data_IF_884143283547
#
_entry.id   IF_884143283547
#
_cell.length_a   1.000
_cell.length_b   1.000
_cell.length_c   1.000
_cell.angle_alpha   90.00
_cell.angle_beta   90.00
_cell.angle_gamma   90.00
#
_symmetry.space_group_name_H-M   'P 1'
#
loop_
_entity.id
_entity.type
_entity.pdbx_description
1 polymer ?
#
# COMPACT_ATOMS: atom_id res chain seq x y z
N UNK A 1 16.34 -26.39 12.57
CA UNK A 1 16.10 -26.89 11.62
C UNK A 1 14.78 -26.25 11.43
N UNK A 2 14.69 -25.94 10.08
CA UNK A 2 13.52 -24.75 9.31
C UNK A 2 12.37 -26.06 8.69
N UNK A 3 11.68 -25.62 9.38
CA UNK A 3 10.31 -26.69 8.41
C UNK A 3 10.30 -26.75 7.43
N UNK A 4 10.40 -27.85 6.29
CA UNK A 4 9.83 -27.88 4.83
C UNK A 4 8.64 -27.65 4.26
N UNK A 5 8.07 -26.70 4.02
CA UNK A 5 6.98 -26.63 3.91
C UNK A 5 6.11 -25.79 2.14
N UNK A 6 5.07 -26.81 1.86
CA UNK A 6 4.91 -26.36 0.70
C UNK A 6 3.70 -25.52 0.87
N UNK A 7 3.70 -25.10 0.00
CA UNK A 7 1.95 -23.60 -0.77
C UNK A 7 0.96 -24.72 -0.91
N UNK A 8 -0.22 -24.51 -0.60
CA UNK A 8 -1.28 -25.08 -1.88
C UNK A 8 -2.39 -23.87 -1.57
N UNK A 9 -1.65 -22.87 -2.69
CA UNK A 9 -2.29 -21.50 -3.70
C UNK A 9 -1.35 -20.74 -3.97
N UNK A 10 -1.10 -20.62 -5.49
CA UNK A 10 0.22 -19.58 -5.82
C UNK A 10 -0.78 -18.57 -5.99
N UNK A 11 -0.67 -17.93 -4.99
CA UNK A 11 -0.96 -16.39 -4.91
C UNK A 11 -0.90 -15.25 -3.52
N UNK A 12 -1.97 -14.44 -3.48
CA UNK A 12 -1.03 -13.34 -2.68
C UNK A 12 -1.34 -13.63 -1.10
N UNK A 13 -2.25 -14.50 -0.46
CA UNK A 13 -1.50 -15.37 0.68
C UNK A 13 -0.86 -15.91 0.67
N UNK A 14 -0.27 -16.94 0.23
CA UNK A 14 1.07 -17.49 -0.11
C UNK A 14 2.63 -16.47 0.34
N UNK A 15 2.34 -15.28 -0.58
CA UNK A 15 3.35 -14.30 -0.29
C UNK A 15 4.10 -13.89 0.81
N UNK A 16 2.43 -13.37 1.50
CA UNK A 16 2.27 -13.15 2.37
C UNK A 16 2.81 -13.71 3.82
N UNK A 17 1.79 -14.92 3.77
CA UNK A 17 2.42 -16.25 4.86
C UNK A 17 4.04 -16.43 4.47
N UNK A 18 4.77 -16.46 3.46
CA UNK A 18 5.85 -16.80 2.74
C UNK A 18 6.66 -15.75 4.02
N UNK A 19 6.64 -14.16 3.85
CA UNK A 19 6.81 -12.86 4.46
C UNK A 19 7.34 -13.35 5.92
N UNK A 20 5.93 -13.81 6.62
CA UNK A 20 5.06 -13.81 8.01
C UNK A 20 5.82 -14.98 8.92
N UNK A 21 6.65 -15.78 8.06
CA UNK A 21 6.89 -16.91 8.72
C UNK A 21 8.36 -17.65 8.15
N UNK A 22 9.07 -16.86 7.55
CA UNK A 22 10.69 -17.44 6.50
C UNK A 22 11.48 -17.62 7.62
N UNK A 23 11.57 -17.08 8.89
CA UNK A 23 12.79 -17.68 9.93
C UNK A 23 12.21 -19.07 10.42
N UNK A 24 11.05 -19.67 9.94
CA UNK A 24 10.75 -20.79 10.95
C UNK A 24 10.87 -21.36 9.61
N UNK A 25 10.39 -21.62 8.57
CA UNK A 25 10.27 -22.35 7.11
C UNK A 25 11.00 -22.22 6.16
N UNK A 26 11.90 -23.47 5.89
CA UNK A 26 12.14 -23.62 4.50
C UNK A 26 10.91 -23.51 3.31
N UNK A 27 11.12 -22.72 2.26
CA UNK A 27 9.50 -23.10 1.61
C UNK A 27 10.31 -23.54 -0.02
N UNK A 28 9.52 -24.52 -0.48
CA UNK A 28 10.30 -25.77 -1.37
C UNK A 28 9.79 -26.08 -2.42
N UNK A 29 8.47 -25.13 -2.51
CA UNK A 29 7.32 -25.13 -3.81
C UNK A 29 6.31 -25.07 -3.44
N UNK A 30 5.40 -23.99 -4.69
CA UNK A 30 3.95 -24.13 -4.61
C UNK A 30 3.01 -25.32 -5.07
N UNK A 31 1.67 -25.70 -4.72
CA UNK A 31 0.68 -26.50 -5.76
C UNK A 31 -0.67 -25.44 -5.74
N UNK A 32 -1.02 -25.69 -6.91
CA UNK A 32 -2.12 -24.59 -7.41
C UNK A 32 -3.08 -26.19 -8.50
N UNK A 33 -4.63 -25.72 -8.05
CA UNK A 33 -5.26 -26.29 -8.94
C UNK A 33 -5.23 -25.84 -10.67
N UNK A 34 -4.63 -24.85 -10.93
CA UNK A 34 -4.89 -23.64 -11.87
C UNK A 34 -3.20 -24.23 -12.64
N UNK A 35 -3.85 -25.08 -13.51
CA UNK A 35 -3.06 -25.58 -14.43
C UNK A 35 -2.85 -24.94 -15.34
N UNK A 36 -2.84 -23.51 -15.86
CA UNK A 36 -1.90 -22.20 -16.46
C UNK A 36 -0.75 -22.09 -15.84
N UNK A 37 -0.70 -22.03 -14.40
CA UNK A 37 0.41 -21.64 -13.21
C UNK A 37 1.57 -22.88 -13.33
N UNK A 38 1.67 -24.08 -13.99
CA UNK A 38 2.11 -25.52 -13.52
C UNK A 38 3.69 -24.89 -14.34
N UNK A 39 4.45 -25.39 -13.98
CA UNK A 39 5.59 -25.42 -14.26
C UNK A 39 6.54 -23.59 -14.59
N UNK A 40 5.61 -22.57 -14.10
CA UNK A 40 5.99 -21.57 -13.71
C UNK A 40 6.58 -21.15 -12.16
N UNK A 41 7.19 -20.37 -12.12
CA UNK A 41 8.23 -20.28 -10.97
C UNK A 41 7.71 -18.77 -10.05
N UNK A 42 7.61 -18.69 -8.73
CA UNK A 42 6.94 -17.08 -7.92
C UNK A 42 7.94 -17.53 -6.66
N UNK A 43 8.31 -16.28 -6.44
CA UNK A 43 9.64 -16.16 -6.05
C UNK A 43 10.84 -17.30 -6.05
N UNK A 44 11.18 -17.62 -7.33
CA UNK A 44 12.35 -18.30 -7.22
C UNK A 44 11.59 -19.73 -6.78
N UNK A 45 10.47 -20.31 -6.76
CA UNK A 45 10.07 -21.54 -6.29
C UNK A 45 8.97 -21.98 -7.46
N UNK A 46 9.49 -23.12 -7.39
CA UNK A 46 7.93 -24.05 -8.68
C UNK A 46 6.92 -24.07 -8.29
N UNK A 47 5.73 -24.04 -8.94
CA UNK A 47 4.23 -24.57 -8.98
C UNK A 47 4.26 -25.55 -9.69
N UNK A 48 3.66 -26.51 -8.65
CA UNK A 48 3.48 -28.05 -9.14
C UNK A 48 1.88 -28.12 -9.15
N UNK A 49 1.51 -29.32 -9.95
CA UNK A 49 0.47 -29.61 -9.89
C UNK A 49 0.18 -30.35 -8.22
N UNK A 50 -1.21 -30.69 -8.14
CA UNK A 50 -1.34 -31.61 -6.84
C UNK A 50 -1.17 -33.07 -6.97
N UNK A 51 -1.14 -33.56 -8.34
CA UNK A 51 -0.80 -34.93 -8.70
C UNK A 51 0.63 -35.13 -8.44
N UNK A 52 1.75 -33.95 -8.30
CA UNK A 52 2.90 -34.08 -7.67
C UNK A 52 3.33 -34.29 -6.21
N UNK A 53 2.18 -34.23 -5.76
CA UNK A 53 2.54 -34.05 -4.10
C UNK A 53 3.37 -34.99 -3.39
N UNK A 54 3.17 -36.23 -3.84
CA UNK A 54 3.80 -37.66 -3.60
C UNK A 54 5.05 -37.57 -3.76
N UNK A 55 5.66 -37.14 -4.61
CA UNK A 55 6.72 -36.85 -5.30
C UNK A 55 7.69 -36.20 -4.19
N UNK A 56 7.57 -34.84 -3.31
CA UNK A 56 8.33 -33.71 -2.74
C UNK A 56 8.44 -34.22 -1.54
N UNK A 57 9.77 -33.86 -1.07
CA UNK A 57 10.14 -34.22 0.47
C UNK A 57 9.38 -32.79 1.03
N UNK A 58 8.70 -33.06 2.05
CA UNK A 58 8.26 -31.82 2.93
C UNK A 58 7.28 -32.22 4.64
N UNK A 59 7.87 -31.87 5.10
CA UNK A 59 7.00 -31.98 6.48
C UNK A 59 5.70 -31.66 6.78
N UNK A 60 5.26 -30.39 6.01
CA UNK A 60 4.00 -29.61 6.01
C UNK A 60 3.53 -29.16 5.14
N UNK A 61 2.09 -28.89 4.53
CA UNK A 61 1.40 -28.21 3.52
C UNK A 61 0.48 -27.34 4.10
N UNK A 62 0.64 -25.95 3.88
CA UNK A 62 -0.10 -24.86 4.52
C UNK A 62 -1.15 -24.24 2.80
N UNK A 63 -2.68 -24.35 3.61
CA UNK A 63 -3.52 -24.10 3.02
C UNK A 63 -3.48 -22.28 2.63
N UNK A 64 -2.78 -21.82 1.41
CA UNK A 64 -2.96 -20.54 1.27
C UNK A 64 -3.82 -19.53 0.39
N UNK A 65 -5.18 -20.36 0.41
CA UNK A 65 -5.94 -19.87 -0.97
C UNK A 65 -7.16 -19.41 -0.14
N UNK A 66 -8.64 -18.97 -0.38
CA UNK A 66 -9.93 -18.49 0.26
C UNK A 66 -10.24 -20.26 -0.07
N UNK A 67 -10.19 -21.08 -0.85
CA UNK A 67 -11.22 -22.28 -0.93
C UNK A 67 -10.34 -23.66 0.20
N UNK A 68 -9.96 -22.98 1.37
CA UNK A 68 -9.12 -23.79 2.54
C UNK A 68 -10.34 -25.31 2.63
N UNK A 69 -10.77 -25.13 3.23
CA UNK A 69 -11.54 -26.67 3.15
C UNK A 69 -12.10 -27.51 2.11
N UNK A 70 -12.27 -27.22 0.95
CA UNK A 70 -12.09 -27.81 -0.17
C UNK A 70 -11.04 -28.62 -0.47
N UNK A 71 -9.66 -27.73 -0.45
CA UNK A 71 -8.26 -27.72 -0.82
C UNK A 71 -8.23 -28.94 0.48
N UNK A 72 -8.44 -28.81 1.29
CA UNK A 72 -8.15 -29.83 2.86
C UNK A 72 -8.85 -30.87 2.34
N UNK A 73 -9.95 -31.04 2.14
CA UNK A 73 -10.65 -32.56 1.87
C UNK A 73 -9.81 -33.07 0.45
N UNK A 74 -9.47 -32.58 -0.70
CA UNK A 74 -8.86 -32.57 -1.66
C UNK A 74 -7.51 -33.22 -1.38
N UNK A 75 -6.43 -32.62 -0.79
CA UNK A 75 -5.71 -33.66 0.01
C UNK A 75 -5.21 -34.46 0.63
N UNK A 76 -6.30 -34.67 1.52
CA UNK A 76 -6.60 -35.94 2.27
C UNK A 76 -7.56 -37.20 1.03
N UNK A 77 -8.63 -37.01 0.60
CA UNK A 77 -9.33 -37.60 -0.11
C UNK A 77 -8.44 -37.68 -1.35
N UNK A 78 -8.04 -37.39 -2.39
CA UNK A 78 -7.62 -37.28 -3.84
C UNK A 78 -6.02 -37.90 -3.69
N UNK A 79 -5.33 -37.19 -2.54
CA UNK A 79 -3.83 -36.81 -2.64
C UNK A 79 -3.13 -38.01 -1.14
N UNK A 80 -3.65 -38.49 -0.71
CA UNK A 80 -3.60 -39.36 0.57
C UNK A 80 -2.55 -38.19 1.27
N UNK A 81 -2.38 -36.52 1.78
CA UNK A 81 -2.01 -36.53 2.59
C UNK A 81 -2.00 -36.32 3.66
N UNK A 82 -1.33 -36.78 5.05
CA UNK A 82 -1.66 -37.21 6.76
C UNK A 82 -2.21 -36.06 6.91
N UNK A 83 -3.60 -35.85 7.79
CA UNK A 83 -4.08 -34.29 8.11
C UNK A 83 -2.89 -34.00 9.06
N UNK A 84 -2.23 -34.58 9.72
CA UNK A 84 -1.29 -34.16 10.51
C UNK A 84 -0.11 -33.20 9.99
N UNK A 85 -0.24 -33.43 8.64
CA UNK A 85 1.00 -32.53 7.74
C UNK A 85 0.08 -31.25 6.66
N UNK A 86 -1.59 -31.35 7.17
CA UNK A 86 -1.90 -30.33 6.39
C UNK A 86 -2.50 -28.99 7.20
N UNK A 87 -2.26 -27.77 7.32
CA UNK A 87 -1.53 -26.46 8.09
C UNK A 87 -2.81 -25.99 7.65
N UNK A 88 -3.95 -25.42 8.26
CA UNK A 88 -4.75 -24.24 7.94
C UNK A 88 -4.24 -23.51 8.70
N UNK A 89 -3.72 -21.74 8.34
CA UNK A 89 -2.65 -20.86 8.75
C UNK A 89 -4.24 -20.02 9.61
N UNK A 90 -3.12 -19.87 10.64
CA UNK A 90 -4.20 -19.10 11.24
C UNK A 90 -4.39 -17.35 10.84
N UNK A 91 -5.75 -16.29 10.61
CA UNK A 91 -5.36 -15.61 9.72
C UNK A 91 -4.79 -14.57 10.12
N UNK A 92 -4.06 -13.98 11.08
CA UNK A 92 -2.80 -13.71 11.24
C UNK A 92 -1.69 -13.78 10.39
N UNK A 93 -1.39 -14.82 10.12
CA UNK A 93 -0.09 -15.79 9.45
C UNK A 93 -0.86 -15.05 7.56
N UNK A 94 -1.76 -14.85 7.30
CA UNK A 94 -2.15 -14.62 5.97
C UNK A 94 -2.61 -13.11 5.88
N UNK A 95 -2.26 -12.40 6.62
CA UNK A 95 -2.50 -10.94 6.84
C UNK A 95 -1.08 -9.87 6.82
N UNK A 96 -1.16 -8.91 6.17
CA UNK A 96 -0.03 -8.18 6.56
C UNK A 96 -0.56 -7.65 8.23
N UNK A 97 0.98 -7.38 8.70
CA UNK A 97 1.56 -6.44 9.96
C UNK A 97 1.03 -5.25 9.95
N UNK A 98 -0.38 -4.37 10.15
CA UNK A 98 -0.26 -3.32 10.14
C UNK A 98 0.67 -2.29 10.62
N UNK A 99 1.43 -1.65 9.47
CA UNK A 99 2.78 -0.67 9.97
C UNK A 99 2.65 0.00 11.07
N UNK A 100 1.39 1.02 11.47
CA UNK A 100 1.42 2.03 12.10
C UNK A 100 1.14 1.46 13.36
N UNK A 101 0.84 -0.02 14.06
CA UNK A 101 0.95 -0.52 14.88
C UNK A 101 2.59 -1.05 15.56
N UNK A 102 3.35 -0.80 15.17
CA UNK A 102 4.64 -0.92 15.45
C UNK A 102 5.01 0.49 15.70
N UNK A 103 6.04 0.46 16.56
CA UNK A 103 6.72 2.00 17.17
C UNK A 103 7.26 2.49 16.09
N UNK A 104 8.18 1.77 15.96
CA UNK A 104 9.40 2.43 14.86
C UNK A 104 8.66 2.90 13.55
N UNK A 105 7.51 2.11 13.13
CA UNK A 105 6.92 2.61 11.70
C UNK A 105 5.87 3.93 12.11
N UNK A 106 5.38 3.87 12.92
CA UNK A 106 4.30 5.14 13.05
C UNK A 106 5.56 6.38 13.68
N UNK A 107 6.61 6.16 14.20
CA UNK A 107 7.13 7.51 13.99
C UNK A 107 7.89 7.66 13.02
N UNK A 108 8.18 6.99 12.30
CA UNK A 108 9.16 7.14 10.90
C UNK A 108 8.02 7.64 10.01
N UNK A 109 6.46 7.77 10.07
CA UNK A 109 5.62 7.98 9.76
C UNK A 109 4.92 9.26 10.22
N UNK A 110 5.17 9.76 11.48
CA UNK A 110 5.40 10.86 11.89
C UNK A 110 6.36 11.76 11.40
N UNK A 111 7.70 11.72 11.77
CA UNK A 111 8.60 12.26 11.10
C UNK A 111 8.45 12.79 9.44
N UNK A 112 8.21 11.89 8.46
CA UNK A 112 7.77 11.83 7.12
C UNK A 112 6.74 13.28 7.33
N UNK A 113 5.85 13.30 7.78
CA UNK A 113 4.63 14.26 7.90
C UNK A 113 5.44 15.61 8.24
N UNK A 114 5.99 15.40 8.98
CA UNK A 114 6.35 16.78 9.96
C UNK A 114 7.43 17.01 8.65
N UNK A 115 8.95 16.66 8.37
CA UNK A 115 9.92 17.06 7.60
C UNK A 115 9.46 17.56 6.40
N UNK A 116 8.46 16.83 5.18
CA UNK A 116 8.17 17.22 4.00
C UNK A 116 7.01 18.53 4.12
N UNK A 117 6.40 18.65 5.39
CA UNK A 117 5.67 19.84 5.48
C UNK A 117 6.39 21.42 6.28
N UNK A 118 7.58 20.87 6.63
CA UNK A 118 8.60 21.54 7.20
C UNK A 118 8.82 22.14 6.02
N UNK A 119 9.92 21.43 5.31
CA UNK A 119 10.70 22.07 3.88
C UNK A 119 9.33 22.36 3.04
N UNK A 120 8.26 21.98 2.77
CA UNK A 120 7.65 22.43 1.61
C UNK A 120 6.93 24.28 2.29
N UNK A 121 6.68 24.18 3.71
CA UNK A 121 6.37 25.30 3.92
C UNK A 121 7.52 26.39 3.81
N UNK A 122 8.66 26.02 3.81
CA UNK A 122 10.24 26.82 4.12
C UNK A 122 10.44 27.12 2.56
N UNK A 123 9.79 26.08 1.63
CA UNK A 123 10.57 26.79 0.36
C UNK A 123 8.91 27.01 -0.62
N UNK A 124 7.99 27.15 0.23
CA UNK A 124 6.35 27.87 -0.26
C UNK A 124 5.80 27.31 -1.18
N UNK A 125 5.97 25.63 -1.32
CA UNK A 125 5.16 24.72 -1.72
C UNK A 125 4.27 24.34 -1.40
N UNK A 126 3.00 23.91 -2.08
CA UNK A 126 1.95 23.39 -1.85
C UNK A 126 1.76 22.28 -1.57
N UNK A 127 2.22 21.58 -0.32
CA UNK A 127 2.26 20.12 0.11
C UNK A 127 1.26 19.87 1.08
N UNK A 128 0.08 19.72 0.80
CA UNK A 128 -1.07 19.11 1.79
C UNK A 128 -1.30 17.79 2.17
N UNK A 129 -1.72 17.42 3.64
CA UNK A 129 -1.59 15.49 3.80
C UNK A 129 -3.15 15.53 3.05
N UNK A 130 -3.39 14.22 2.73
CA UNK A 130 -4.55 13.85 1.77
C UNK A 130 -4.82 12.75 2.62
N UNK A 131 -6.13 12.14 2.27
CA UNK A 131 -7.10 11.43 2.57
C UNK A 131 -6.93 10.90 4.24
N UNK A 132 -6.59 9.28 4.35
CA UNK A 132 -6.41 8.83 5.24
C UNK A 132 -5.55 9.46 6.76
N UNK A 133 -4.46 9.74 5.78
CA UNK A 133 -3.24 10.83 6.71
C UNK A 133 -4.59 12.14 7.02
N UNK A 134 -4.67 12.65 6.13
CA UNK A 134 -5.56 13.91 6.76
C UNK A 134 -6.74 13.72 7.94
N UNK A 135 -7.81 12.70 7.32
CA UNK A 135 -8.54 12.24 8.36
C UNK A 135 -8.28 12.06 9.81
N UNK A 136 -6.90 11.02 9.39
CA UNK A 136 -6.79 10.97 11.29
C UNK A 136 -6.18 11.53 11.68
N UNK A 137 -5.15 13.08 11.41
CA UNK A 137 -4.58 14.05 11.29
C UNK A 137 -5.80 14.94 12.68
N UNK A 138 -6.38 14.59 11.57
CA UNK A 138 -8.14 15.89 12.38
C UNK A 138 -8.63 15.00 13.40
N UNK A 139 -9.46 13.64 12.89
CA UNK A 139 -10.01 13.24 14.10
C UNK A 139 -9.63 12.77 14.89
N UNK A 140 -8.43 11.08 14.97
CA UNK A 140 -7.85 10.38 15.56
C UNK A 140 -6.62 11.41 16.38
N UNK A 141 -6.11 12.72 16.17
CA UNK A 141 -5.27 13.64 16.45
C UNK A 141 -3.92 12.87 16.18
N UNK A 142 -3.63 12.36 15.35
CA UNK A 142 -2.84 11.50 15.11
C UNK A 142 -3.02 10.03 13.76
N UNK A 143 -1.70 9.71 13.00
CA UNK A 143 -2.08 8.63 11.90
C UNK A 143 -2.73 7.16 12.24
N UNK A 144 -4.00 7.13 11.55
CA UNK A 144 -4.88 5.92 12.31
C UNK A 144 -3.99 4.63 12.35
N UNK A 145 -4.17 3.63 12.89
CA UNK A 145 -3.22 3.28 13.62
C UNK A 145 -3.59 1.58 12.93
N UNK A 146 -4.56 1.56 11.60
CA UNK A 146 -5.02 0.55 11.24
C UNK A 146 -4.99 1.09 9.64
N UNK A 147 -4.60 2.05 9.28
CA UNK A 147 -3.92 2.75 7.77
C UNK A 147 -2.45 1.62 7.72
N UNK A 148 -2.09 1.77 6.15
CA UNK A 148 -1.02 1.48 5.88
C UNK A 148 0.20 2.49 5.36
N UNK A 149 -0.41 3.52 4.77
CA UNK A 149 0.20 4.27 3.88
C UNK A 149 0.24 5.82 4.63
N UNK A 150 0.73 6.55 4.17
CA UNK A 150 0.98 8.47 4.39
C UNK A 150 0.48 9.09 3.06
N UNK A 151 -0.57 9.78 2.46
CA UNK A 151 -0.67 10.34 1.85
C UNK A 151 -0.67 11.83 2.31
N UNK A 152 0.19 12.55 0.63
CA UNK A 152 -0.28 14.20 -0.02
C UNK A 152 -0.61 14.33 -1.35
N UNK A 153 -0.93 15.56 -1.17
CA UNK A 153 -1.71 16.72 -2.58
C UNK A 153 -0.53 17.69 -2.51
N UNK A 154 -0.40 17.88 -4.00
CA UNK A 154 0.56 18.69 -4.47
C UNK A 154 -0.38 18.81 -5.76
N UNK A 155 0.15 20.56 -6.34
CA UNK A 155 -0.63 20.70 -7.54
C UNK A 155 0.52 20.16 -8.59
N UNK A 156 0.01 20.03 -9.63
CA UNK A 156 0.83 19.01 -10.99
C UNK A 156 1.90 19.94 -11.14
N UNK A 157 2.03 21.91 -10.83
CA UNK A 157 2.68 22.84 -11.51
C UNK A 157 3.68 22.92 -10.67
N UNK A 158 3.68 21.85 -9.45
CA UNK A 158 5.13 21.98 -8.57
C UNK A 158 5.66 20.85 -8.51
N UNK A 159 5.40 19.97 -9.46
CA UNK A 159 6.11 18.34 -9.29
C UNK A 159 7.17 18.40 -9.42
N UNK A 160 7.75 19.12 -10.24
CA UNK A 160 9.21 19.23 -10.49
C UNK A 160 10.14 19.67 -8.97
N UNK A 161 9.37 20.83 -8.21
CA UNK A 161 10.05 21.02 -6.82
C UNK A 161 9.40 20.04 -5.77
N UNK A 162 8.15 19.21 -5.88
CA UNK A 162 8.31 18.39 -4.93
C UNK A 162 9.16 17.14 -5.04
N UNK A 163 9.76 16.84 -6.42
CA UNK A 163 10.40 15.86 -6.34
C UNK A 163 12.07 16.33 -5.80
N UNK A 164 12.65 17.43 -5.74
CA UNK A 164 13.81 18.21 -5.21
C UNK A 164 13.65 17.87 -3.90
N UNK A 165 11.92 18.46 -3.55
CA UNK A 165 11.89 18.44 -1.69
C UNK A 165 12.24 16.94 -1.05
N UNK A 166 11.41 15.95 -2.13
CA UNK A 166 11.23 14.55 -1.31
C UNK A 166 12.83 14.18 -1.38
N UNK A 167 13.78 14.23 -2.37
CA UNK A 167 15.26 13.85 -3.10
C UNK A 167 16.32 14.95 -1.70
N UNK A 168 15.71 15.83 -0.72
CA UNK A 168 16.09 16.82 0.28
C UNK A 168 15.67 15.71 1.37
N UNK A 169 14.91 15.48 1.59
CA UNK A 169 14.00 14.69 2.79
C UNK A 169 15.19 13.32 2.54
N UNK A 170 15.20 12.30 1.71
CA UNK A 170 16.09 11.39 2.01
C UNK A 170 17.46 11.79 2.26
N UNK A 171 18.13 12.63 1.30
CA UNK A 171 19.45 13.25 1.73
C UNK A 171 19.96 12.88 3.20
N UNK A 172 19.22 14.26 4.04
CA UNK A 172 19.49 14.61 5.27
C UNK A 172 18.77 12.95 6.41
N UNK A 173 18.04 11.94 5.61
CA UNK A 173 17.70 10.70 6.38
C UNK A 173 18.19 9.57 5.81
N UNK A 174 19.53 9.54 6.13
CA UNK A 174 20.70 8.62 5.31
C UNK A 174 20.82 7.21 6.20
N UNK A 175 19.75 6.98 7.34
CA UNK A 175 19.90 5.81 8.38
C UNK A 175 18.70 5.21 7.83
N UNK A 176 17.81 5.30 7.09
CA UNK A 176 16.53 4.96 5.97
C UNK A 176 17.17 4.41 4.31
N UNK A 177 16.86 3.38 4.09
CA UNK A 177 17.25 2.72 2.71
C UNK A 177 16.07 3.15 2.08
N UNK A 178 16.41 4.82 1.63
CA UNK A 178 14.92 4.95 0.78
C UNK A 178 14.78 4.40 -1.16
N UNK A 179 13.81 4.70 -1.30
CA UNK A 179 13.34 4.24 -3.09
C UNK A 179 12.61 5.45 -2.92
N UNK A 180 12.81 6.17 -4.27
CA UNK A 180 11.92 7.30 -4.69
C UNK A 180 11.42 6.80 -6.25
N UNK A 181 9.81 6.55 -6.61
CA UNK A 181 9.69 5.74 -7.47
C UNK A 181 8.85 7.15 -7.73
N UNK A 182 9.20 7.37 -9.32
CA UNK A 182 8.30 8.58 -9.80
C UNK A 182 7.29 7.62 -10.74
N UNK A 183 6.11 8.20 -11.04
CA UNK A 183 4.79 7.49 -11.54
C UNK A 183 4.66 8.33 -12.76
N UNK A 184 4.55 8.82 -13.98
CA UNK A 184 4.53 9.04 -15.27
C UNK A 184 3.21 8.43 -16.07
N UNK A 185 2.15 9.11 -16.47
CA UNK A 185 1.48 8.65 -17.35
C UNK A 185 2.48 8.91 -19.28
N UNK A 186 1.00 8.25 -19.52
CA UNK A 186 1.29 7.90 -20.93
C UNK A 186 1.42 9.42 -21.83
N UNK A 187 1.08 10.87 -21.26
CA UNK A 187 1.59 11.83 -21.90
C UNK A 187 2.46 12.58 -21.22
N UNK A 188 3.53 12.14 -20.51
CA UNK A 188 4.57 12.03 -19.93
C UNK A 188 4.43 13.10 -18.54
N UNK A 189 3.65 13.30 -17.97
CA UNK A 189 2.93 13.57 -16.97
C UNK A 189 3.26 12.88 -15.31
N UNK A 190 4.19 13.53 -14.64
CA UNK A 190 4.23 12.76 -13.40
C UNK A 190 2.75 12.81 -12.82
N UNK A 191 2.39 11.79 -12.81
CA UNK A 191 0.98 11.87 -11.80
C UNK A 191 1.04 11.34 -10.08
N UNK A 192 2.33 10.84 -9.29
CA UNK A 192 2.46 10.58 -8.74
C UNK A 192 4.36 10.42 -8.26
N UNK A 193 5.11 10.83 -6.63
CA UNK A 193 5.80 10.49 -6.44
C UNK A 193 5.62 9.53 -5.28
N UNK A 194 6.33 8.31 -5.26
CA UNK A 194 6.55 7.19 -4.16
C UNK A 194 7.76 7.18 -3.54
N UNK A 195 7.22 7.55 -1.99
CA UNK A 195 8.49 7.39 -1.25
C UNK A 195 8.60 6.12 -0.55
N UNK A 196 9.16 5.28 -0.44
CA UNK A 196 9.19 3.63 -0.08
C UNK A 196 10.75 3.59 0.54
N UNK A 197 10.61 2.38 1.52
CA UNK A 197 11.98 2.41 2.16
C UNK A 197 12.01 0.88 2.48
N UNK A 198 13.17 0.24 2.24
CA UNK A 198 13.71 -1.22 3.13
C UNK A 198 14.40 -0.94 4.64
N UNK A 199 13.49 -2.05 5.41
CA UNK A 199 14.38 -1.76 6.94
C UNK A 199 15.26 -2.18 6.88
N UNK A 200 16.49 -1.90 7.33
CA UNK A 200 17.84 -2.21 7.63
C UNK A 200 17.90 -3.26 8.23
N UNK A 201 17.10 -2.88 9.79
CA UNK A 201 17.35 -3.23 10.93
C UNK A 201 16.44 -4.42 11.55
N UNK A 202 14.92 -4.21 10.67
CA UNK A 202 14.14 -5.38 10.65
C UNK A 202 12.94 -4.85 11.61
N UNK A 203 13.32 -3.52 11.82
CA UNK A 203 12.25 -3.18 13.35
C UNK A 203 10.87 -2.01 12.98
N UNK A 204 11.49 -1.42 11.36
CA UNK A 204 10.36 -1.22 10.33
C UNK A 204 9.30 -1.88 9.87
N UNK A 205 8.32 -1.97 9.81
CA UNK A 205 7.38 -2.54 9.11
C UNK A 205 6.89 -1.04 7.70
N UNK A 206 7.09 -2.06 6.54
CA UNK A 206 7.01 -1.21 5.11
C UNK A 206 5.72 -1.04 5.15
N UNK A 207 5.86 0.10 4.95
CA UNK A 207 4.44 1.42 4.32
C UNK A 207 4.82 1.91 3.15
N UNK A 208 4.18 3.09 1.74
CA UNK A 208 4.52 3.72 1.21
C UNK A 208 4.14 5.36 1.56
N UNK A 209 4.82 6.03 1.32
CA UNK A 209 4.24 7.72 1.33
C UNK A 209 3.89 8.02 0.12
N UNK A 210 2.97 8.17 -0.22
CA UNK A 210 2.35 9.19 -1.65
C UNK A 210 2.33 10.38 -1.53
N UNK A 211 2.71 10.96 -3.11
CA UNK A 211 2.46 12.22 -3.38
C UNK A 211 1.89 12.51 -4.20
N UNK A 212 0.49 12.64 -4.52
CA UNK A 212 -0.17 12.38 -5.93
C UNK A 212 -0.20 13.88 -5.80
N UNK A 213 -0.40 14.03 -7.36
CA UNK A 213 -0.77 14.89 -8.05
C UNK A 213 -1.86 15.58 -8.45
N UNK A 214 -2.47 16.58 -8.33
CA UNK A 214 -3.67 16.98 -8.48
C UNK A 214 -3.79 18.73 -9.74
N UNK A 215 -4.92 18.34 -10.57
CA UNK A 215 -5.37 19.15 -11.49
C UNK A 215 -5.99 19.74 -11.63
N UNK A 216 -6.46 20.90 -11.83
CA UNK A 216 -7.67 21.70 -11.63
C UNK A 216 -8.51 21.85 -12.95
N UNK A 217 -9.55 21.44 -12.57
CA UNK A 217 -10.43 21.03 -14.08
C UNK A 217 -11.99 21.27 -14.17
N UNK A 218 -12.36 22.06 -14.57
CA UNK A 218 -13.75 22.13 -15.20
C UNK A 218 -14.13 22.27 -13.32
N UNK A 219 -14.09 22.91 -12.77
CA UNK A 219 -14.12 23.38 -11.46
C UNK A 219 -13.74 21.96 -10.43
N UNK A 220 -12.92 21.10 -10.59
CA UNK A 220 -12.92 20.18 -10.07
C UNK A 220 -11.05 19.66 -9.82
N UNK A 221 -10.64 19.42 -8.53
CA UNK A 221 -9.11 19.16 -8.64
C UNK A 221 -9.27 17.56 -8.57
N UNK A 222 -8.57 17.12 -10.21
CA UNK A 222 -8.59 15.83 -10.40
C UNK A 222 -7.34 15.13 -9.53
N UNK A 223 -7.68 13.96 -9.49
CA UNK A 223 -6.52 13.10 -8.62
C UNK A 223 -5.64 11.91 -9.79
N UNK A 224 -4.97 12.58 -10.28
CA UNK A 224 -3.86 12.08 -11.57
C UNK A 224 -3.56 10.74 -11.41
N UNK A 225 -2.95 10.12 -10.16
CA UNK A 225 -2.99 8.69 -10.24
C UNK A 225 -3.95 7.28 -10.17
N UNK A 226 -5.37 8.32 -9.84
CA UNK A 226 -6.63 7.45 -10.45
C UNK A 226 -7.21 7.96 -11.88
N UNK A 227 -6.83 8.44 -12.57
CA UNK A 227 -7.34 9.65 -13.55
C UNK A 227 -8.88 10.12 -13.28
N UNK A 228 -8.95 10.64 -11.57
CA UNK A 228 -10.03 11.31 -11.87
C UNK A 228 -11.39 10.49 -11.42
N UNK A 229 -10.95 9.47 -10.60
CA UNK A 229 -11.52 8.80 -10.11
C UNK A 229 -12.11 9.38 -8.91
N UNK A 230 -11.04 9.93 -8.42
CA UNK A 230 -10.92 10.69 -6.97
C UNK A 230 -10.91 11.96 -7.67
N UNK A 231 -12.20 13.26 -7.18
CA UNK A 231 -11.96 13.80 -7.22
C UNK A 231 -12.34 14.88 -5.99
N UNK A 232 -12.09 16.25 -5.89
CA UNK A 232 -12.89 17.28 -5.10
C UNK A 232 -13.15 18.27 -5.96
N UNK A 233 -13.92 19.69 -5.63
CA UNK A 233 -14.13 20.82 -6.00
C UNK A 233 -12.85 21.43 -5.75
N UNK A 234 -12.49 22.26 -6.51
CA UNK A 234 -10.75 22.69 -7.02
C UNK A 234 -10.38 23.76 -6.26
N UNK A 235 -11.29 24.38 -5.01
CA UNK A 235 -10.76 25.21 -4.14
C UNK A 235 -10.27 24.89 -2.63
N UNK A 236 -10.90 23.33 -2.46
CA UNK A 236 -9.66 22.63 -1.46
C UNK A 236 -8.36 22.67 -1.89
N UNK A 237 -7.94 22.64 -2.85
CA UNK A 237 -6.69 22.56 -3.52
C UNK A 237 -6.20 23.13 -4.28
N UNK A 238 -6.61 24.79 -4.50
CA UNK A 238 -6.15 25.83 -5.16
C UNK A 238 -5.68 26.52 -4.28
N UNK A 239 -6.00 26.42 -2.67
CA UNK A 239 -5.18 26.91 -1.73
C UNK A 239 -5.37 25.78 -0.56
N UNK A 240 -4.00 26.35 0.23
CA UNK A 240 -4.23 25.39 1.70
C UNK A 240 -4.32 25.81 3.16
N UNK A 241 -4.71 25.52 3.72
CA UNK A 241 -4.88 26.15 5.31
C UNK A 241 -3.40 25.87 6.23
N UNK A 242 -3.54 25.83 7.04
CA UNK A 242 -2.69 25.39 8.27
C UNK A 242 -3.47 24.76 9.28
N UNK A 243 -2.89 23.28 9.94
CA UNK A 243 -3.59 22.68 10.68
C UNK A 243 -2.39 22.58 12.35
N UNK A 244 -2.50 22.92 13.13
CA UNK A 244 -1.43 22.64 14.86
C UNK A 244 -1.75 20.52 14.77
N UNK A 245 -0.53 20.46 14.67
CA UNK A 245 -0.87 18.86 14.91
C UNK A 245 1.16 18.71 15.67
N UNK A 246 0.61 18.04 16.93
CA UNK A 246 1.71 17.96 17.48
C UNK A 246 2.68 19.04 17.92
N UNK A 247 2.01 20.50 17.94
CA UNK A 247 3.15 21.73 17.82
C UNK A 247 3.71 21.51 16.79
N UNK A 248 3.77 21.18 15.60
CA UNK A 248 3.81 21.54 14.29
C UNK A 248 3.01 22.15 13.28
N UNK A 249 3.20 22.70 12.06
CA UNK A 249 2.98 23.52 11.37
C UNK A 249 2.42 22.41 10.39
N UNK A 250 0.85 21.80 9.47
CA UNK A 250 1.06 21.15 8.67
C UNK A 250 0.05 21.51 7.50
N UNK A 251 0.37 21.74 6.24
CA UNK A 251 -0.49 22.01 5.63
C UNK A 251 -1.73 20.82 5.06
N UNK A 252 -2.97 21.46 5.19
CA UNK A 252 -3.94 20.79 4.68
C UNK A 252 -4.55 21.79 3.34
N UNK A 253 -5.66 20.82 3.22
CA UNK A 253 -6.74 21.51 1.92
C UNK A 253 -7.34 22.15 2.71
N UNK A 254 -7.70 23.51 1.95
CA UNK A 254 -8.45 24.62 1.94
C UNK A 254 -9.75 24.16 2.93
N UNK A 255 -10.11 24.45 4.10
CA UNK A 255 -11.62 23.30 4.15
C UNK A 255 -11.92 21.92 4.62
N UNK A 256 -10.85 21.45 5.43
CA UNK A 256 -10.78 20.48 5.31
C UNK A 256 -11.46 19.49 5.74
N UNK A 257 -12.17 20.06 6.82
CA UNK A 257 -13.51 19.58 7.07
C UNK A 257 -14.72 19.14 6.11
N UNK A 258 -14.84 20.20 5.55
CA UNK A 258 -15.64 19.83 4.36
C UNK A 258 -15.41 19.05 3.05
N UNK A 259 -13.96 19.47 3.09
CA UNK A 259 -13.21 18.30 1.93
C UNK A 259 -13.49 17.09 2.82
N UNK A 260 -13.07 16.63 3.99
CA UNK A 260 -13.82 15.23 4.65
C UNK A 260 -14.91 14.91 4.08
N UNK A 261 -15.54 15.95 4.59
CA UNK A 261 -17.44 15.34 4.17
C UNK A 261 -17.74 14.98 3.25
N UNK A 262 -17.21 15.64 2.11
CA UNK A 262 -17.03 15.18 0.68
C UNK A 262 -16.46 13.89 0.50
N UNK A 263 -15.41 13.67 0.67
CA UNK A 263 -14.51 12.93 0.76
C UNK A 263 -15.59 11.20 1.35
N UNK A 264 -15.86 11.61 2.19
CA UNK A 264 -16.46 10.24 3.03
C UNK A 264 -17.61 10.63 3.56
N UNK A 265 -18.33 11.38 3.81
CA UNK A 265 -19.65 11.77 4.30
C UNK A 265 -19.52 12.02 5.89
N UNK A 266 -19.92 10.39 6.65
CA UNK A 266 -19.85 10.67 8.12
C UNK A 266 -18.51 10.40 8.65
N UNK A 267 -16.94 11.21 8.36
CA UNK A 267 -16.22 10.79 8.93
C UNK A 267 -15.72 10.85 9.81
N UNK A 268 -16.38 11.32 11.07
CA UNK A 268 -16.42 11.00 12.65
C UNK A 268 -16.57 10.14 13.16
N UNK A 269 -17.22 9.36 12.43
CA UNK A 269 -17.44 7.58 12.85
C UNK A 269 -16.45 6.86 12.43
N UNK A 270 -15.63 5.98 13.03
CA UNK A 270 -14.18 5.52 12.39
C UNK A 270 -15.18 4.27 11.68
N UNK A 271 -14.27 3.93 10.60
CA UNK A 271 -14.31 2.27 9.90
C UNK A 271 -12.80 2.13 9.69
N UNK A 272 -13.12 0.71 9.97
CA UNK A 272 -11.74 0.21 9.85
C UNK A 272 -11.27 -0.29 8.83
N UNK A 273 -12.30 -0.83 8.12
CA UNK A 273 -12.23 -1.77 6.49
C UNK A 273 -13.25 -0.98 5.59
N UNK A 274 -12.58 0.21 5.14
CA UNK A 274 -12.96 1.12 4.43
C UNK A 274 -13.14 0.79 2.99
N UNK A 275 -13.73 0.25 2.29
CA UNK A 275 -14.41 -0.08 0.81
C UNK A 275 -14.15 1.38 -0.36
N UNK A 276 -14.03 0.83 -1.34
CA UNK A 276 -14.28 1.70 -2.50
C UNK A 276 -15.78 2.34 -2.47
N UNK A 277 -16.96 2.03 -2.07
CA UNK A 277 -18.05 1.68 -1.93
C UNK A 277 -18.08 2.85 -0.76
N UNK A 278 -17.78 3.02 0.05
CA UNK A 278 -18.03 4.04 1.17
C UNK A 278 -17.43 5.52 1.29
N UNK A 279 -16.65 5.71 0.32
CA UNK A 279 -16.45 6.81 -0.28
C UNK A 279 -17.80 7.64 -1.12
N UNK A 280 -17.98 8.71 -0.16
CA UNK A 280 -18.97 9.51 -0.66
C UNK A 280 -19.26 10.70 -2.18
N UNK A 281 -18.29 10.64 -3.18
CA UNK A 281 -17.84 10.88 -3.90
C UNK A 281 -16.93 10.54 -4.92
N UNK A 282 -17.44 9.29 -5.76
CA UNK A 282 -16.43 9.19 -7.14
C UNK A 282 -16.71 9.40 -8.43
N UNK A 283 -15.97 9.35 -9.29
CA UNK A 283 -16.23 9.34 -10.48
C UNK A 283 -15.57 8.39 -11.50
N UNK A 284 -16.75 7.75 -12.23
CA UNK A 284 -16.57 6.62 -13.40
C UNK A 284 -15.38 7.43 -14.11
N UNK A 285 -14.29 6.26 -14.57
CA UNK A 285 -13.14 6.26 -15.05
C UNK A 285 -13.75 4.98 -16.29
N UNK A 286 -13.54 5.55 -17.61
CA UNK A 286 -14.07 4.38 -19.05
C UNK A 286 -12.90 3.33 -18.89
N UNK A 287 -13.72 2.28 -18.80
CA UNK A 287 -12.50 1.14 -18.80
C UNK A 287 -11.77 1.01 -19.96
N UNK A 288 -12.53 1.62 -20.90
CA UNK A 288 -10.92 2.33 -22.53
C UNK A 288 -9.90 3.11 -22.26
N UNK A 289 -10.26 4.10 -21.18
CA UNK A 289 -9.22 4.66 -20.86
C UNK A 289 -8.07 4.08 -19.90
N UNK A 290 -8.57 3.12 -18.63
CA UNK A 290 -7.64 2.59 -18.23
C UNK A 290 -7.11 1.97 -19.64
N UNK A 291 -7.78 0.81 -19.73
CA UNK A 291 -6.66 -0.38 -20.91
C UNK A 291 -6.31 0.45 -22.15
N UNK A 292 -5.85 1.89 -22.13
CA UNK A 292 -5.48 2.72 -23.30
C UNK A 292 -4.11 3.35 -21.98
N UNK A 293 -4.16 3.24 -21.12
CA UNK A 293 -3.60 4.55 -20.21
C UNK A 293 -2.62 3.32 -19.99
N UNK A 294 -0.71 4.33 -20.40
CA UNK A 294 0.47 3.89 -19.92
C UNK A 294 0.95 4.18 -18.77
N UNK A 295 1.38 3.92 -18.06
CA UNK A 295 2.17 4.18 -17.15
C UNK A 295 3.55 3.85 -16.63
N UNK A 296 4.51 4.65 -16.44
CA UNK A 296 5.68 4.33 -16.21
C UNK A 296 6.18 4.63 -15.10
N UNK A 297 6.56 3.35 -14.62
CA UNK A 297 7.45 3.56 -13.45
C UNK A 297 9.54 3.72 -13.06
N UNK A 298 9.26 4.90 -12.45
CA UNK A 298 11.16 5.68 -12.78
C UNK A 298 11.49 5.36 -11.36
N UNK A 299 12.92 4.81 -11.11
CA UNK A 299 13.84 4.84 -9.92
C UNK A 299 14.37 5.91 -10.03
N UNK A 300 13.96 7.16 -8.78
CA UNK A 300 15.12 8.53 -9.14
C UNK A 300 15.51 8.71 -7.80
N UNK A 301 16.56 7.87 -6.79
CA UNK A 301 16.73 7.69 -5.60
C UNK A 301 17.99 7.90 -5.74
#
# INVERSE_FOLDING_TARGET
MKLKTLLFGAGPGALIFMKNTQDEREFIGFVDNDAAKHGEQLQGLTIYPPSYIDKLDFDQIVITTQWGMAVMSQLRLEFDVPEAKIILPVKNQLKNELPFYNQASIQLARKIVRELNERAIAAKIPLVVDFGTLLGLVRDQDIIPWDDDVDFAAPQESASEVEALVKSFVADNPDVDWRIEKVIDGKQLTTSILLKFNSKSGDLLDFTSSIAFRKSQDGKSIHLPSMGMWYAPEHHFDNFETFDWLGETIQVPSQYAEYLTFQYGDWNTPKKDIKLSDYANLQEVGFEEINSEKRFLHDIT
#
